data_IF_387203499569
#
_entry.id   IF_387203499569
#
_cell.length_a   1.000
_cell.length_b   1.000
_cell.length_c   1.000
_cell.angle_alpha   90.00
_cell.angle_beta   90.00
_cell.angle_gamma   90.00
#
_symmetry.space_group_name_H-M   'P 1'
#
loop_
_entity.id
_entity.type
_entity.pdbx_description
1 polymer ?
#
# COMPACT_ATOMS: atom_id res chain seq x y z
N UNK A 1 49.75 -30.44 23.22
CA UNK A 1 49.45 -29.09 22.52
C UNK A 1 48.57 -29.19 21.24
N UNK A 2 48.56 -29.91 20.94
CA UNK A 2 47.90 -30.39 19.41
C UNK A 2 45.86 -29.50 20.23
N UNK A 3 45.61 -30.17 21.03
CA UNK A 3 44.11 -29.67 21.86
C UNK A 3 43.77 -27.84 21.66
N UNK A 4 44.74 -27.72 22.09
CA UNK A 4 44.57 -25.77 22.38
C UNK A 4 44.61 -25.67 20.59
N UNK A 5 45.65 -25.71 19.72
CA UNK A 5 45.46 -24.99 18.59
C UNK A 5 44.22 -25.56 18.04
N UNK A 6 43.51 -26.72 18.42
CA UNK A 6 42.20 -26.37 17.46
C UNK A 6 41.36 -26.20 18.18
N UNK A 7 40.98 -25.74 19.34
CA UNK A 7 40.06 -24.19 20.11
C UNK A 7 40.71 -23.23 19.77
N UNK A 8 41.67 -23.01 19.43
CA UNK A 8 41.86 -21.20 18.79
C UNK A 8 41.39 -21.41 17.16
N UNK A 9 41.28 -22.14 16.59
CA UNK A 9 41.06 -22.48 15.39
C UNK A 9 39.76 -22.05 15.15
N UNK A 10 38.38 -22.45 15.89
CA UNK A 10 37.12 -22.50 15.91
C UNK A 10 36.61 -21.31 16.37
N UNK A 11 37.66 -20.47 17.42
CA UNK A 11 37.15 -18.86 17.69
C UNK A 11 37.47 -17.98 16.59
N UNK A 12 38.53 -18.30 15.58
CA UNK A 12 38.50 -17.54 14.30
C UNK A 12 37.74 -18.41 12.92
N UNK A 13 37.51 -19.18 13.20
CA UNK A 13 36.35 -19.34 12.16
C UNK A 13 35.81 -18.25 11.29
N UNK A 14 35.96 -17.47 10.86
CA UNK A 14 35.55 -16.92 9.88
C UNK A 14 34.04 -16.60 9.52
N UNK A 15 33.06 -16.04 10.14
CA UNK A 15 32.02 -15.78 9.77
C UNK A 15 30.76 -15.42 8.71
N UNK A 16 32.10 -15.10 7.70
CA UNK A 16 31.82 -14.85 6.58
C UNK A 16 31.66 -15.27 5.59
N UNK A 17 30.56 -16.13 5.74
CA UNK A 17 30.20 -16.69 4.62
C UNK A 17 29.11 -15.27 3.86
N UNK A 18 28.62 -14.49 2.78
CA UNK A 18 27.47 -13.78 2.87
C UNK A 18 26.13 -14.30 2.65
N UNK A 19 25.58 -14.12 3.57
CA UNK A 19 24.47 -15.06 3.48
C UNK A 19 23.65 -13.80 2.49
N UNK A 20 23.49 -14.07 1.47
CA UNK A 20 22.74 -13.58 0.68
C UNK A 20 20.71 -13.00 1.38
N UNK A 21 20.16 -12.15 1.31
CA UNK A 21 19.32 -11.58 1.88
C UNK A 21 18.27 -12.51 1.15
N UNK A 22 18.34 -13.21 0.07
CA UNK A 22 17.38 -13.99 -0.80
C UNK A 22 17.59 -15.27 -0.50
N UNK A 23 18.16 -15.69 -0.07
CA UNK A 23 18.27 -17.48 0.74
C UNK A 23 18.19 -17.67 1.90
N UNK A 24 16.87 -17.63 2.57
CA UNK A 24 16.96 -18.00 4.33
C UNK A 24 15.75 -17.70 4.61
N UNK A 25 15.72 -17.94 5.78
CA UNK A 25 14.57 -17.40 7.01
C UNK A 25 14.08 -15.81 6.77
N UNK A 26 15.39 -15.06 6.80
CA UNK A 26 14.56 -13.71 6.76
C UNK A 26 13.70 -13.01 5.21
N UNK A 27 14.37 -14.52 3.95
CA UNK A 27 14.13 -14.02 2.23
C UNK A 27 12.60 -14.15 3.29
N UNK A 28 12.18 -15.61 4.01
CA UNK A 28 10.92 -15.95 4.67
C UNK A 28 9.59 -14.72 5.55
N UNK A 29 11.02 -14.26 6.19
CA UNK A 29 9.96 -13.32 6.89
C UNK A 29 9.76 -11.62 6.37
N UNK A 30 9.98 -11.70 4.84
CA UNK A 30 10.32 -10.09 3.87
C UNK A 30 8.82 -10.56 2.90
N UNK A 31 8.79 -12.07 2.67
CA UNK A 31 7.97 -12.65 2.04
C UNK A 31 6.67 -12.88 2.56
N UNK A 32 6.75 -12.92 3.65
CA UNK A 32 5.26 -13.07 4.38
C UNK A 32 4.91 -14.71 4.44
N UNK A 33 5.33 -15.57 4.41
CA UNK A 33 5.18 -16.65 4.62
C UNK A 33 4.59 -17.16 5.98
N UNK A 34 3.35 -17.46 5.93
CA UNK A 34 2.95 -17.46 7.24
C UNK A 34 3.03 -18.94 8.37
N UNK A 35 3.01 -19.31 9.55
CA UNK A 35 3.35 -20.29 9.96
C UNK A 35 2.91 -21.39 9.96
N UNK A 36 1.25 -21.24 9.13
CA UNK A 36 0.68 -22.37 8.86
C UNK A 36 1.16 -22.72 7.56
N UNK A 37 2.33 -22.18 6.94
CA UNK A 37 3.13 -22.81 5.73
C UNK A 37 2.12 -22.53 4.13
N UNK A 38 0.80 -21.46 4.31
CA UNK A 38 0.23 -21.11 3.53
C UNK A 38 0.79 -19.49 3.31
N UNK A 39 1.31 -19.51 2.02
CA UNK A 39 1.79 -17.83 1.08
C UNK A 39 -0.01 -17.63 0.85
N UNK A 40 0.10 -16.40 1.90
CA UNK A 40 -1.31 -14.87 1.48
C UNK A 40 -0.57 -14.13 1.35
N UNK A 41 -1.01 -13.17 -0.17
CA UNK A 41 -0.65 -12.54 -0.59
C UNK A 41 -2.37 -11.50 -1.27
N UNK A 42 -2.34 -10.84 -1.59
CA UNK A 42 -3.28 -9.57 -1.87
C UNK A 42 -4.05 -10.33 -2.98
N UNK A 43 -3.56 -11.00 -4.18
CA UNK A 43 -4.33 -11.78 -4.99
C UNK A 43 -5.53 -12.82 -4.51
N UNK A 44 -4.46 -13.91 -3.84
CA UNK A 44 -4.95 -14.85 -2.94
C UNK A 44 -5.95 -14.31 -1.68
N UNK A 45 -5.98 -13.92 -0.73
CA UNK A 45 -6.76 -12.69 0.06
C UNK A 45 -8.37 -12.46 -1.00
N UNK A 46 -8.22 -12.24 -1.83
CA UNK A 46 -9.37 -11.75 -3.11
C UNK A 46 -9.78 -12.68 -3.64
N UNK A 47 -9.48 -13.94 -3.35
CA UNK A 47 -10.05 -14.93 -3.40
C UNK A 47 -11.21 -15.61 -2.75
N UNK A 48 -10.91 -15.16 -1.33
CA UNK A 48 -11.72 -15.62 -0.53
C UNK A 48 -12.78 -14.40 -0.27
N UNK A 49 -14.45 -14.79 -0.35
CA UNK A 49 -15.35 -14.28 -0.52
C UNK A 49 -15.88 -13.12 0.84
N UNK A 50 -15.08 -13.69 1.99
CA UNK A 50 -15.59 -12.86 2.91
C UNK A 50 -14.41 -11.72 2.44
N UNK A 51 -13.18 -11.18 2.29
CA UNK A 51 -12.52 -10.94 2.40
C UNK A 51 -12.54 -9.95 0.92
N UNK A 52 -12.74 -10.57 0.10
CA UNK A 52 -13.47 -9.65 -1.45
C UNK A 52 -14.96 -8.47 -0.39
N UNK A 53 -15.75 -9.63 -0.20
CA UNK A 53 -16.75 -8.81 0.61
C UNK A 53 -16.30 -7.28 1.39
N UNK A 54 -15.68 -7.56 2.11
CA UNK A 54 -15.24 -6.58 3.08
C UNK A 54 -14.74 -5.27 2.22
N UNK A 55 -13.93 -5.55 1.84
CA UNK A 55 -12.92 -4.88 0.55
C UNK A 55 -14.05 -4.30 -0.20
N UNK A 56 -14.62 -4.73 -1.03
CA UNK A 56 -15.12 -3.66 -2.05
C UNK A 56 -16.31 -3.06 -0.69
N UNK A 57 -17.47 -3.25 0.49
CA UNK A 57 -18.81 -2.82 0.92
C UNK A 57 -17.43 -1.26 1.50
N UNK A 58 -16.39 -1.83 2.45
CA UNK A 58 -15.62 -0.35 2.53
C UNK A 58 -15.08 0.66 1.01
N UNK A 59 -14.66 0.11 0.53
CA UNK A 59 -14.23 1.07 -0.90
C UNK A 59 -15.04 1.99 -1.49
N UNK A 60 -16.44 1.11 -1.23
CA UNK A 60 -17.83 1.61 -2.60
C UNK A 60 -18.18 3.06 -1.25
N UNK A 61 -18.33 2.10 -0.27
CA UNK A 61 -18.63 3.54 1.33
C UNK A 61 -17.84 4.71 1.25
N UNK A 62 -16.44 4.62 1.33
CA UNK A 62 -15.60 5.57 1.52
C UNK A 62 -15.79 6.48 -0.34
N UNK A 63 -15.93 5.83 -1.39
CA UNK A 63 -16.41 6.49 -2.55
C UNK A 63 -17.11 6.74 -2.67
N UNK A 64 -18.47 6.65 -2.22
CA UNK A 64 -19.42 7.44 -2.37
C UNK A 64 -19.86 8.58 -1.57
N UNK A 65 -18.79 8.97 -0.36
CA UNK A 65 -18.66 10.46 -0.02
C UNK A 65 -18.54 11.61 -1.10
N UNK A 66 -18.87 12.22 -1.19
CA UNK A 66 -18.68 13.66 -1.89
C UNK A 66 -17.40 14.39 -1.45
N UNK A 67 -16.36 14.26 -2.61
CA UNK A 67 -14.87 15.31 -1.97
C UNK A 67 -15.16 16.84 -2.87
N UNK A 68 -15.44 17.45 -1.90
CA UNK A 68 -14.82 18.92 -1.98
C UNK A 68 -14.47 19.93 -1.84
N UNK A 69 -14.13 20.97 -2.63
CA UNK A 69 -12.69 22.13 -2.19
C UNK A 69 -13.21 22.62 -1.62
N UNK A 70 -12.78 23.54 -0.59
CA UNK A 70 -13.32 24.77 0.27
C UNK A 70 -12.39 25.88 -0.14
N UNK A 71 -12.69 27.17 0.37
CA UNK A 71 -11.67 28.35 0.37
C UNK A 71 -11.92 28.64 1.87
N UNK A 72 -11.35 29.27 2.40
CA UNK A 72 -12.04 30.33 3.87
C UNK A 72 -11.92 32.17 3.06
N UNK A 73 -12.95 32.05 3.29
CA UNK A 73 -13.35 33.65 3.40
C UNK A 73 -12.56 34.44 4.46
N UNK A 74 -12.38 35.35 4.32
CA UNK A 74 -11.84 36.61 5.49
C UNK A 74 -12.48 37.05 6.64
N UNK A 75 -14.14 36.20 6.89
CA UNK A 75 -14.69 36.40 8.08
C UNK A 75 -14.78 34.94 8.87
N UNK A 76 -13.36 34.01 8.26
CA UNK A 76 -13.87 32.69 9.29
C UNK A 76 -14.37 31.65 8.58
N UNK A 77 -15.58 31.76 7.32
CA UNK A 77 -16.73 30.96 7.32
C UNK A 77 -15.42 30.45 5.81
N UNK A 78 -15.83 28.98 5.53
CA UNK A 78 -15.75 28.41 4.43
C UNK A 78 -16.46 28.18 3.46
N UNK A 79 -16.41 28.42 1.91
CA UNK A 79 -17.35 28.54 1.02
C UNK A 79 -16.34 27.58 -0.10
N UNK A 80 -17.81 26.75 -0.72
CA UNK A 80 -17.39 25.54 -2.16
C UNK A 80 -16.64 26.24 -3.07
N UNK A 81 -15.24 25.84 -3.28
CA UNK A 81 -14.00 26.74 -4.18
C UNK A 81 -14.56 25.96 -5.43
N UNK A 82 -15.98 25.84 -6.52
CA UNK A 82 -16.56 25.15 -7.64
C UNK A 82 -16.02 26.28 -8.23
N UNK A 83 -15.31 27.10 -8.31
CA UNK A 83 -14.24 27.44 -9.72
C UNK A 83 -12.56 27.33 -9.46
N UNK A 84 -12.48 26.20 -8.54
CA UNK A 84 -11.20 25.82 -8.72
C UNK A 84 -10.95 24.82 -9.63
N UNK A 85 -9.79 24.60 -10.31
CA UNK A 85 -9.51 23.67 -10.89
C UNK A 85 -9.16 22.40 -10.28
N UNK A 86 -8.97 22.07 -9.13
CA UNK A 86 -8.70 20.97 -8.02
C UNK A 86 -10.57 20.48 -8.35
N UNK A 87 -11.56 21.62 -7.89
CA UNK A 87 -13.01 20.84 -7.83
C UNK A 87 -13.27 19.89 -9.11
N UNK A 88 -13.05 19.94 -9.91
CA UNK A 88 -13.50 19.52 -11.03
C UNK A 88 -12.65 18.17 -11.31
N UNK A 89 -11.61 18.56 -10.99
CA UNK A 89 -10.64 16.95 -11.31
C UNK A 89 -11.34 15.79 -9.95
N UNK A 90 -11.46 16.27 -8.51
CA UNK A 90 -11.73 15.75 -7.29
C UNK A 90 -13.05 15.45 -7.11
N UNK A 91 -13.84 15.56 -7.50
CA UNK A 91 -15.29 16.17 -7.42
C UNK A 91 -16.18 14.98 -8.36
N UNK A 92 -15.59 15.72 -10.17
CA UNK A 92 -16.53 14.98 -10.78
C UNK A 92 -15.39 14.21 -11.90
N UNK A 93 -14.63 14.31 -12.21
CA UNK A 93 -13.62 13.77 -13.35
C UNK A 93 -12.15 13.60 -13.06
N UNK A 94 -11.92 13.02 -12.15
CA UNK A 94 -9.93 12.91 -12.51
C UNK A 94 -9.39 12.97 -13.99
N UNK A 95 -10.11 11.98 -14.73
CA UNK A 95 -9.85 11.54 -15.71
C UNK A 95 -10.30 11.08 -17.24
N UNK A 96 -10.46 11.53 -18.08
CA UNK A 96 -11.48 10.78 -18.97
C UNK A 96 -12.22 9.18 -19.17
N UNK A 97 -11.30 8.60 -18.11
CA UNK A 97 -11.96 7.34 -18.46
C UNK A 97 -11.82 6.79 -17.27
N UNK A 98 -12.34 7.57 -16.39
CA UNK A 98 -13.13 7.47 -14.74
C UNK A 98 -13.59 8.81 -14.21
N UNK A 99 -14.56 7.97 -13.35
CA UNK A 99 -15.46 8.91 -12.28
C UNK A 99 -14.55 9.19 -11.49
N UNK A 100 -15.15 9.89 -10.73
CA UNK A 100 -14.09 10.75 -9.31
C UNK A 100 -14.88 9.42 -7.83
N UNK A 101 -15.84 8.49 -8.09
CA UNK A 101 -16.15 7.58 -7.94
C UNK A 101 -15.26 6.45 -7.77
N UNK A 102 -14.91 5.76 -9.12
CA UNK A 102 -14.29 5.06 -9.28
C UNK A 102 -13.01 5.18 -9.28
N UNK A 103 -12.26 6.42 -9.56
CA UNK A 103 -10.64 7.06 -9.28
C UNK A 103 -10.55 6.43 -7.02
N UNK A 104 -11.61 6.95 -6.77
CA UNK A 104 -11.50 6.92 -4.75
C UNK A 104 -11.92 5.59 -4.75
N UNK A 105 -12.94 4.65 -5.05
CA UNK A 105 -13.08 3.03 -5.00
C UNK A 105 -11.69 2.26 -5.32
N UNK A 106 -10.68 2.66 -5.90
CA UNK A 106 -9.40 2.02 -6.56
C UNK A 106 -8.17 2.34 -5.73
N UNK A 107 -8.59 3.86 -5.10
CA UNK A 107 -7.56 4.30 -4.38
C UNK A 107 -7.87 3.34 -2.90
N UNK A 108 -9.17 3.62 -2.40
CA UNK A 108 -9.36 2.23 -1.26
C UNK A 108 -9.12 1.18 -1.17
N UNK A 109 -9.31 0.67 -2.33
CA UNK A 109 -9.07 -0.90 -2.62
C UNK A 109 -7.69 -1.19 -2.74
N UNK A 110 -6.80 -0.05 -2.91
CA UNK A 110 -5.00 -0.23 -2.59
C UNK A 110 -5.07 0.08 -1.67
N UNK A 111 -5.31 0.83 -0.82
CA UNK A 111 -5.13 1.20 0.69
C UNK A 111 -5.39 0.20 1.83
N UNK A 112 -6.19 -0.82 1.29
CA UNK A 112 -6.88 -1.81 2.22
C UNK A 112 -5.99 -3.05 1.70
N UNK A 113 -5.35 -3.44 0.61
CA UNK A 113 -4.35 -4.51 -0.07
C UNK A 113 -3.19 -4.85 0.20
N UNK A 114 -3.01 -3.22 0.44
CA UNK A 114 -1.05 -2.71 0.14
C UNK A 114 -0.96 -2.09 1.32
N UNK A 115 -1.73 -1.76 2.14
CA UNK A 115 -1.41 -0.12 3.00
C UNK A 115 -1.10 0.88 2.30
N UNK A 116 -0.85 1.66 0.90
CA UNK A 116 -0.59 2.14 0.38
C UNK A 116 -1.41 2.40 -0.86
N UNK A 117 -2.08 3.47 -1.17
CA UNK A 117 -2.56 3.81 -2.76
C UNK A 117 -1.70 5.35 -3.43
N UNK A 118 -1.16 5.08 -4.24
CA UNK A 118 -0.63 5.99 -5.34
C UNK A 118 -1.68 6.44 -6.64
N UNK A 119 -1.80 7.88 -6.67
CA UNK A 119 -2.10 8.33 -8.21
C UNK A 119 -0.79 9.31 -8.93
N UNK A 120 -0.81 9.05 -9.67
CA UNK A 120 0.41 10.06 -10.55
C UNK A 120 -0.33 11.35 -11.53
N UNK A 121 0.34 12.28 -10.96
CA UNK A 121 -0.31 13.27 -11.19
C UNK A 121 0.23 14.16 -12.74
N UNK A 122 -0.21 13.98 -13.85
CA UNK A 122 0.29 13.96 -15.52
C UNK A 122 -0.07 15.71 -15.91
N UNK A 123 1.06 16.22 -15.56
CA UNK A 123 0.82 18.10 -16.60
C UNK A 123 0.87 17.63 -17.94
N UNK A 124 -0.12 18.40 -18.43
CA UNK A 124 0.07 18.68 -19.93
C UNK A 124 0.35 19.99 -20.02
N UNK A 125 1.76 20.17 -20.33
CA UNK A 125 2.86 21.30 -20.42
C UNK A 125 1.95 23.03 -21.35
#
# INVERSE_FOLDING_TARGET
MEKIMGFLQSIFKSRDKPQNATSGSAFRFFTGSSSSGKNVNERSAMQMTAVYSCVRILSEAVASLPLHVYKYNGDGGKEKAVKHPLYFLLHDEPNPEMTSFIFRETLMTHLLLWGNAYSQIIRNG
#
